data_IF_311705324575
#
_entry.id   IF_311705324575
#
_cell.length_a   1.000
_cell.length_b   1.000
_cell.length_c   1.000
_cell.angle_alpha   90.00
_cell.angle_beta   90.00
_cell.angle_gamma   90.00
#
_symmetry.space_group_name_H-M   'P 1'
#
loop_
_entity.id
_entity.type
_entity.pdbx_description
1 polymer ?
#
# COMPACT_ATOMS: atom_id res chain seq x y z
N UNK A 1 7.14 23.74 -1.36
CA UNK A 1 6.01 24.12 0.03
C UNK A 1 4.75 24.75 0.37
N UNK A 2 3.62 24.35 -0.53
CA UNK A 2 2.82 24.91 -0.77
C UNK A 2 1.34 23.95 -0.22
N UNK A 3 0.89 22.79 -0.63
CA UNK A 3 0.10 21.74 -0.94
C UNK A 3 -0.03 21.40 -0.08
N UNK A 4 0.67 21.04 1.26
CA UNK A 4 0.29 19.99 2.47
C UNK A 4 -1.22 21.36 3.26
N UNK A 5 -0.69 22.25 2.91
CA UNK A 5 -1.40 23.29 4.32
C UNK A 5 -2.85 23.38 4.19
N UNK A 6 -2.79 23.56 2.68
CA UNK A 6 -4.15 23.49 2.02
C UNK A 6 -5.10 22.33 2.89
N UNK A 7 -4.43 21.76 2.94
CA UNK A 7 -5.41 20.45 3.55
C UNK A 7 -5.89 19.84 4.68
N UNK A 8 -5.44 21.19 5.50
CA UNK A 8 -5.26 21.48 7.02
C UNK A 8 -6.22 22.96 7.38
N UNK A 9 -6.42 23.58 6.52
CA UNK A 9 -6.95 24.65 6.63
C UNK A 9 -8.70 24.71 7.29
N UNK A 10 -8.91 25.30 8.52
CA UNK A 10 -10.18 25.63 8.57
C UNK A 10 -11.03 26.46 8.40
N UNK A 11 -12.40 26.28 7.57
CA UNK A 11 -13.06 27.09 6.16
C UNK A 11 -13.93 27.41 7.11
N UNK A 12 -14.71 26.91 8.79
CA UNK A 12 -15.63 27.04 9.35
C UNK A 12 -17.23 25.85 8.42
N UNK A 13 -17.97 25.92 9.71
CA UNK A 13 -18.94 25.18 9.56
C UNK A 13 -19.43 24.64 7.64
N UNK A 14 -19.27 25.04 7.05
CA UNK A 14 -19.87 24.98 5.62
C UNK A 14 -19.07 24.11 4.86
N UNK A 15 -17.63 23.65 5.47
CA UNK A 15 -16.76 23.04 4.85
C UNK A 15 -16.51 21.52 5.61
N UNK A 16 -16.34 20.59 4.69
CA UNK A 16 -15.84 19.26 5.05
C UNK A 16 -14.27 19.11 5.17
N UNK A 17 -13.75 18.91 6.19
CA UNK A 17 -12.34 18.38 6.22
C UNK A 17 -11.85 17.07 6.24
N UNK A 18 -11.26 16.60 5.28
CA UNK A 18 -10.88 14.74 5.47
C UNK A 18 -9.13 14.72 5.15
N UNK A 19 -8.76 13.67 5.83
CA UNK A 19 -6.93 13.44 5.56
C UNK A 19 -6.39 13.77 3.75
N UNK A 20 -5.49 14.63 3.37
CA UNK A 20 -4.64 14.14 2.57
C UNK A 20 -6.56 14.52 1.39
N UNK A 21 -7.53 15.27 1.97
CA UNK A 21 -7.94 16.10 0.94
C UNK A 21 -8.06 17.32 1.40
N UNK A 22 -8.63 18.43 -0.44
CA UNK A 22 -8.54 19.79 -0.14
C UNK A 22 -10.08 19.67 0.35
N UNK A 23 -10.65 20.74 1.52
CA UNK A 23 -11.98 21.21 2.09
C UNK A 23 -12.89 21.48 1.10
N UNK A 24 -13.66 20.46 1.22
CA UNK A 24 -15.49 20.56 0.03
C UNK A 24 -16.25 21.17 0.81
N UNK A 25 -17.48 21.91 -0.08
CA UNK A 25 -18.14 22.19 0.59
C UNK A 25 -19.18 21.19 1.22
N UNK A 26 -19.80 21.35 2.72
CA UNK A 26 -21.08 20.27 3.17
C UNK A 26 -21.65 19.89 2.00
N UNK A 27 -22.48 20.44 0.98
CA UNK A 27 -23.23 20.12 0.05
C UNK A 27 -22.67 19.03 -1.02
N UNK A 28 -21.07 19.28 -0.98
CA UNK A 28 -20.99 18.45 -2.41
C UNK A 28 -19.72 17.16 -1.69
N UNK A 29 -19.57 17.45 -0.38
CA UNK A 29 -18.97 16.43 0.27
C UNK A 29 -18.65 14.38 0.64
N UNK A 30 -20.17 14.07 -0.40
CA UNK A 30 -20.61 13.14 0.00
C UNK A 30 -20.35 12.74 -2.01
N UNK A 31 -20.28 13.70 -2.93
CA UNK A 31 -20.30 13.24 -4.22
C UNK A 31 -18.90 12.80 -4.65
N UNK A 32 -19.06 11.53 -5.48
CA UNK A 32 -18.34 10.92 -6.15
C UNK A 32 -16.91 11.86 -6.86
N UNK A 33 -17.39 12.84 -7.76
CA UNK A 33 -16.48 14.07 -8.65
C UNK A 33 -16.11 14.70 -7.52
N UNK A 34 -16.90 15.48 -6.33
CA UNK A 34 -16.19 16.12 -5.29
C UNK A 34 -15.02 15.51 -5.00
N UNK A 35 -15.03 14.43 -4.54
CA UNK A 35 -14.08 13.38 -3.54
C UNK A 35 -12.95 13.24 -4.53
N UNK A 36 -13.16 12.76 -5.73
CA UNK A 36 -12.10 12.42 -7.06
C UNK A 36 -10.74 13.97 -7.03
N UNK A 37 -11.97 14.75 -7.33
CA UNK A 37 -10.85 16.50 -7.28
C UNK A 37 -10.34 16.72 -5.85
N UNK A 38 -11.08 16.51 -4.83
CA UNK A 38 -10.41 17.61 -3.50
C UNK A 38 -9.00 16.40 -3.24
N UNK A 39 -9.05 14.67 -2.96
CA UNK A 39 -8.36 13.92 -3.04
C UNK A 39 -7.27 14.20 -3.70
N UNK A 40 -6.25 13.88 -2.65
CA UNK A 40 -4.46 14.23 -3.16
C UNK A 40 -3.22 13.32 -2.33
N UNK A 41 -2.24 13.26 -2.87
CA UNK A 41 -0.80 12.58 -1.70
C UNK A 41 -0.44 13.78 -1.05
N UNK A 42 -0.16 13.29 0.31
CA UNK A 42 -0.05 14.17 0.75
C UNK A 42 1.76 13.81 1.79
N UNK A 43 2.80 14.47 1.09
CA UNK A 43 3.81 13.62 1.29
C UNK A 43 4.60 14.15 3.08
N UNK A 44 5.59 13.58 4.06
CA UNK A 44 5.81 13.80 5.08
C UNK A 44 6.74 15.39 4.67
N UNK A 45 7.02 16.26 5.95
CA UNK A 45 7.33 17.48 6.15
C UNK A 45 9.33 16.82 5.73
N UNK A 46 9.45 17.98 4.96
CA UNK A 46 10.60 17.71 4.50
C UNK A 46 10.84 17.13 3.91
N UNK A 47 10.01 15.76 2.90
CA UNK A 47 9.96 15.15 1.49
C UNK A 47 9.53 16.07 0.34
N UNK A 48 10.06 15.30 -0.52
CA UNK A 48 9.99 15.99 -1.84
C UNK A 48 9.35 14.88 -2.91
N UNK A 49 8.36 15.38 -4.31
CA UNK A 49 8.25 14.30 -5.15
C UNK A 49 9.74 13.33 -5.57
N UNK A 50 10.68 14.09 -5.98
CA UNK A 50 11.76 13.51 -5.82
C UNK A 50 12.74 13.24 -4.81
N UNK A 51 12.12 13.36 -3.69
CA UNK A 51 13.28 12.46 -2.76
C UNK A 51 12.21 12.13 -1.32
N UNK A 52 11.53 11.19 -1.65
CA UNK A 52 10.24 10.35 -0.52
C UNK A 52 10.99 9.54 0.22
N UNK A 53 11.45 9.32 1.56
CA UNK A 53 12.04 9.23 2.97
C UNK A 53 10.90 8.85 3.60
N UNK A 54 9.67 8.85 3.85
CA UNK A 54 8.84 8.55 5.28
C UNK A 54 7.39 8.49 4.38
N UNK A 55 6.51 7.35 5.25
CA UNK A 55 5.22 7.15 4.90
C UNK A 55 4.24 7.76 4.09
N UNK A 56 3.58 8.48 3.53
CA UNK A 56 2.87 9.25 2.86
C UNK A 56 0.90 8.96 2.84
N UNK A 57 0.56 10.28 3.08
CA UNK A 57 -1.21 9.87 3.34
C UNK A 57 -1.41 10.15 1.66
N UNK A 58 -2.62 9.38 1.49
CA UNK A 58 -3.29 9.68 0.61
C UNK A 58 -5.01 9.73 0.54
N UNK A 59 -5.83 10.44 -0.02
CA UNK A 59 -7.35 11.32 0.32
C UNK A 59 -8.00 9.82 -0.07
N UNK A 60 -8.44 8.79 0.77
CA UNK A 60 -8.94 7.69 1.06
C UNK A 60 -10.82 7.92 0.93
N UNK A 61 -11.00 8.99 0.06
CA UNK A 61 -12.13 9.40 -0.15
C UNK A 61 -13.22 8.00 -0.66
N UNK A 62 -14.42 7.24 -0.19
CA UNK A 62 -15.15 6.03 -1.10
C UNK A 62 -15.35 6.72 -2.22
N UNK A 63 -14.48 5.83 -3.06
CA UNK A 63 -14.91 6.40 -4.81
C UNK A 63 -13.45 6.02 -5.32
N UNK A 64 -12.47 7.24 -5.06
CA UNK A 64 -11.34 7.27 -5.68
C UNK A 64 -10.28 6.02 -6.07
N UNK A 65 -10.41 5.65 -6.73
CA UNK A 65 -9.76 3.81 -7.19
C UNK A 65 -7.91 4.38 -7.16
N UNK A 66 -7.05 4.08 -5.90
CA UNK A 66 -5.51 4.51 -6.06
C UNK A 66 -5.20 3.15 -6.48
N UNK A 67 -4.00 3.44 -7.07
CA UNK A 67 -2.98 2.38 -7.63
C UNK A 67 -1.64 3.16 -7.57
N UNK A 68 -0.34 1.99 -7.44
CA UNK A 68 0.48 2.39 -7.52
C UNK A 68 2.03 1.50 -8.73
N UNK A 69 2.94 2.24 -8.40
CA UNK A 69 4.20 1.22 -8.53
C UNK A 69 4.65 -0.04 -7.92
N UNK A 70 4.86 -0.82 -8.18
CA UNK A 70 5.33 -2.68 -7.20
C UNK A 70 6.61 -1.94 -6.55
N UNK A 71 6.90 -0.99 -6.03
CA UNK A 71 7.99 -0.50 -4.91
C UNK A 71 7.41 0.53 -4.02
N UNK A 72 5.62 0.29 -4.41
CA UNK A 72 4.75 0.94 -2.93
C UNK A 72 3.45 0.60 -2.88
N UNK A 73 3.18 0.49 -1.08
CA UNK A 73 1.76 -0.19 -1.49
C UNK A 73 1.20 0.70 -0.33
N UNK A 74 -0.07 0.78 -0.11
CA UNK A 74 -1.19 1.01 0.30
C UNK A 74 -1.85 0.52 1.90
N UNK A 75 -1.76 0.98 2.98
CA UNK A 75 -1.80 0.24 3.99
C UNK A 75 -2.23 1.31 5.10
N UNK A 76 -3.77 1.12 6.08
CA UNK A 76 -3.82 2.52 6.76
C UNK A 76 -4.22 3.97 6.34
N UNK A 77 -4.54 3.76 5.25
CA UNK A 77 -4.77 5.69 4.92
C UNK A 77 -3.62 6.47 4.69
N UNK A 78 -2.26 5.42 4.42
CA UNK A 78 -0.42 5.68 3.82
C UNK A 78 -0.41 5.12 2.92
N UNK A 79 0.36 5.56 1.99
CA UNK A 79 1.62 4.56 1.16
C UNK A 79 2.77 4.30 1.84
N UNK A 80 3.57 3.50 1.63
CA UNK A 80 4.78 3.19 2.10
C UNK A 80 5.23 2.38 0.74
N UNK A 81 6.77 2.71 0.89
CA UNK A 81 7.90 2.10 -0.15
C UNK A 81 8.56 0.54 0.07
N UNK A 82 8.87 -0.32 -0.73
CA UNK A 82 8.97 -1.36 -0.55
C UNK A 82 10.55 -2.02 -0.84
N UNK A 83 10.54 -0.83 -1.98
CA UNK A 83 11.94 -0.11 -2.48
C UNK A 83 12.26 0.89 -3.41
N UNK A 84 13.93 1.29 -3.09
CA UNK A 84 14.44 3.10 -3.55
C UNK A 84 14.12 2.44 -5.13
N UNK A 85 14.03 3.65 -5.63
CA UNK A 85 14.37 4.38 -7.01
C UNK A 85 12.37 4.56 -7.94
N UNK A 86 12.45 5.34 -8.60
CA UNK A 86 11.25 5.73 -9.69
C UNK A 86 9.86 4.89 -8.91
N UNK A 87 8.77 5.76 -8.52
CA UNK A 87 7.58 5.07 -7.86
C UNK A 87 6.52 5.97 -8.91
N UNK A 88 5.57 5.65 -8.54
CA UNK A 88 4.02 6.46 -9.26
C UNK A 88 3.25 6.37 -8.15
N UNK A 89 1.98 7.05 -7.95
CA UNK A 89 0.88 6.81 -7.52
C UNK A 89 -0.51 7.26 -8.58
N UNK A 90 -0.80 6.52 -8.78
CA UNK A 90 -2.09 6.99 -9.45
C UNK A 90 -3.80 6.91 -9.01
N UNK A 91 -4.33 8.16 -9.51
CA UNK A 91 -5.77 8.21 -8.37
C UNK A 91 -6.68 8.01 -9.97
N UNK A 92 -7.65 7.28 -10.26
CA UNK A 92 -8.71 7.11 -11.11
C UNK A 92 -10.33 7.47 -10.37
N UNK A 93 -11.13 8.16 -11.18
CA UNK A 93 -12.69 7.99 -11.13
C UNK A 93 -13.32 7.78 -12.31
N UNK A 94 -13.51 6.93 -13.02
CA UNK A 94 -14.51 7.05 -14.27
C UNK A 94 -13.59 6.95 -15.37
N UNK A 95 -13.67 8.63 -16.00
CA UNK A 95 -12.72 8.83 -17.09
C UNK A 95 -11.53 9.36 -16.95
N UNK A 96 -11.62 10.00 -15.51
CA UNK A 96 -10.45 11.09 -15.07
C UNK A 96 -9.16 10.23 -14.22
N UNK A 97 -8.27 10.21 -15.10
CA UNK A 97 -7.14 9.70 -13.93
C UNK A 97 -5.61 10.93 -13.90
N UNK A 98 -5.24 11.00 -12.84
CA UNK A 98 -4.24 11.53 -12.49
C UNK A 98 -3.18 10.75 -11.59
N UNK A 99 -1.91 10.99 -12.16
CA UNK A 99 -0.52 10.09 -11.54
C UNK A 99 0.48 11.13 -11.25
N UNK A 100 0.85 11.36 -9.81
CA UNK A 100 2.15 11.46 -9.30
C UNK A 100 3.03 10.96 -9.54
N UNK A 101 4.40 11.44 -10.32
CA UNK A 101 5.29 10.57 -10.30
C UNK A 101 6.57 10.41 -8.97
N UNK A 102 7.36 9.74 -8.87
CA UNK A 102 7.76 9.84 -6.94
C UNK A 102 9.09 9.34 -7.40
N UNK A 103 10.02 9.58 -6.45
CA UNK A 103 11.41 8.95 -6.33
C UNK A 103 11.08 8.58 -5.08
N UNK A 104 11.74 7.48 -4.59
CA UNK A 104 11.54 6.79 -3.30
C UNK A 104 13.16 6.72 -2.94
N UNK A 105 13.47 8.16 -2.35
CA UNK A 105 15.23 8.02 -1.84
C UNK A 105 15.77 7.31 -0.40
N UNK A 106 14.58 6.83 0.45
CA UNK A 106 14.36 5.60 1.63
C UNK A 106 13.46 4.95 2.08
N UNK A 107 13.66 3.68 2.37
CA UNK A 107 12.76 2.55 2.62
C UNK A 107 11.86 3.27 3.92
N UNK A 108 10.45 3.13 4.05
CA UNK A 108 9.72 3.90 4.86
C UNK A 108 9.03 2.58 5.67
N UNK A 109 9.07 1.53 5.29
CA UNK A 109 8.68 0.23 5.90
C UNK A 109 9.06 -0.35 6.81
N UNK A 110 9.20 -0.28 8.32
CA UNK A 110 10.30 -1.48 9.01
C UNK A 110 9.47 -2.91 9.12
N UNK A 111 9.91 -3.61 7.90
CA UNK A 111 9.47 -5.22 7.97
C UNK A 111 7.96 -5.82 7.90
N UNK A 112 7.29 -5.76 7.04
CA UNK A 112 6.51 -6.77 6.95
C UNK A 112 6.70 -7.27 5.80
N UNK A 113 7.06 -8.47 5.49
CA UNK A 113 7.81 -8.94 4.43
C UNK A 113 6.80 -9.32 3.31
N UNK A 114 6.36 -9.06 2.59
CA UNK A 114 6.10 -9.23 0.91
C UNK A 114 6.95 -9.33 -0.04
N UNK A 115 8.41 -9.29 -0.03
CA UNK A 115 9.54 -9.92 -0.97
C UNK A 115 8.88 -11.27 -0.75
N UNK A 116 8.59 -11.23 -2.61
CA UNK A 116 8.82 -12.90 -3.02
C UNK A 116 9.92 -13.50 -2.50
N UNK A 117 9.82 -13.87 -0.96
CA UNK A 117 11.15 -14.93 -0.94
C UNK A 117 11.80 -16.02 -1.92
N UNK A 118 12.83 -16.10 -2.29
CA UNK A 118 13.22 -17.19 -3.11
C UNK A 118 13.35 -18.16 -1.99
N UNK A 119 12.78 -19.70 -2.77
CA UNK A 119 12.62 -20.36 -1.65
C UNK A 119 14.00 -21.23 -2.02
N UNK A 120 14.42 -21.69 -1.17
CA UNK A 120 15.78 -22.30 -0.58
C UNK A 120 15.58 -23.74 -0.49
N UNK A 121 14.25 -24.62 -0.12
CA UNK A 121 13.62 -25.71 -0.29
C UNK A 121 12.46 -25.91 0.38
N UNK A 122 11.52 -27.35 -0.10
CA UNK A 122 10.60 -27.97 0.40
C UNK A 122 10.58 -29.40 1.11
N UNK A 123 9.57 -28.99 2.13
CA UNK A 123 9.49 -30.53 3.19
C UNK A 123 8.11 -30.67 3.34
N UNK A 124 7.75 -32.10 3.16
CA UNK A 124 7.17 -32.37 3.53
C UNK A 124 6.61 -33.39 4.55
N UNK A 125 5.15 -32.79 5.97
CA UNK A 125 5.10 -33.71 6.58
C UNK A 125 3.67 -34.33 6.40
N UNK A 126 3.26 -35.55 7.49
CA UNK A 126 1.76 -36.27 7.51
C UNK A 126 1.47 -35.52 8.83
N UNK A 127 0.34 -35.81 9.45
CA UNK A 127 -0.36 -35.26 10.51
C UNK A 127 -0.09 -36.16 11.79
N UNK A 128 1.24 -37.14 11.63
CA UNK A 128 1.71 -37.47 12.68
C UNK A 128 3.30 -36.86 13.21
N UNK A 129 3.77 -35.49 12.05
CA UNK A 129 4.86 -35.32 12.25
C UNK A 129 5.95 -35.62 11.64
N UNK A 130 5.58 -37.26 10.84
CA UNK A 130 7.01 -37.32 10.52
C UNK A 130 7.03 -36.83 8.60
N UNK A 131 8.20 -36.73 8.36
CA UNK A 131 9.06 -36.56 7.27
C UNK A 131 8.72 -37.22 6.52
N UNK A 132 7.87 -36.58 4.94
CA UNK A 132 7.39 -37.73 3.53
C UNK A 132 8.13 -36.90 2.17
N UNK A 133 8.93 -37.63 1.51
CA UNK A 133 10.06 -37.02 0.29
C UNK A 133 8.45 -37.04 -0.63
N UNK A 134 7.36 -37.42 -0.74
CA UNK A 134 6.34 -37.19 -1.52
C UNK A 134 5.22 -37.25 -1.18
N UNK A 135 4.37 -35.89 -1.22
CA UNK A 135 3.09 -36.70 -0.90
C UNK A 135 2.20 -37.66 -1.63
N UNK A 136 1.40 -38.38 -0.86
CA UNK A 136 0.36 -39.37 -1.34
C UNK A 136 -0.58 -38.90 -1.33
N UNK A 137 -1.56 -39.61 -1.51
CA UNK A 137 -3.31 -39.28 -0.98
C UNK A 137 -3.67 -39.26 0.18
N UNK A 138 -4.57 -37.94 0.63
CA UNK A 138 -4.40 -37.22 1.76
C UNK A 138 -4.26 -36.36 2.19
N UNK A 139 -3.75 -35.87 3.41
CA UNK A 139 -3.18 -34.53 4.03
C UNK A 139 -2.19 -34.06 4.52
N UNK A 140 -1.30 -33.20 3.94
CA UNK A 140 0.09 -32.63 4.31
C UNK A 140 0.04 -31.57 4.80
N UNK A 141 1.21 -31.81 5.48
CA UNK A 141 1.79 -30.19 5.73
C UNK A 141 3.25 -30.16 4.99
N UNK A 142 2.89 -28.74 3.86
CA UNK A 142 4.50 -27.85 2.78
C UNK A 142 4.63 -27.32 3.78
N UNK A 143 6.34 -27.76 4.41
CA UNK A 143 7.19 -26.33 5.01
C UNK A 143 8.07 -26.11 3.75
N UNK A 144 7.81 -24.46 3.65
CA UNK A 144 8.48 -23.84 2.54
C UNK A 144 9.96 -23.19 3.59
N UNK A 145 11.11 -23.56 3.37
CA UNK A 145 11.94 -22.82 3.63
C UNK A 145 12.09 -21.45 2.99
N UNK A 146 12.42 -20.15 3.22
CA UNK A 146 13.35 -19.35 2.17
C UNK A 146 14.60 -19.17 2.45
N UNK A 147 15.06 -18.41 1.57
CA UNK A 147 16.96 -18.36 1.32
C UNK A 147 17.50 -16.98 2.35
N UNK A 148 16.13 -16.11 2.96
CA UNK A 148 16.25 -15.62 4.23
C UNK A 148 16.46 -16.35 5.69
N UNK A 149 16.20 -17.60 5.68
CA UNK A 149 16.25 -18.18 7.09
C UNK A 149 14.42 -18.41 7.22
N UNK A 150 13.83 -17.62 6.82
CA UNK A 150 12.50 -17.57 7.60
C UNK A 150 11.49 -19.33 6.79
N UNK A 151 10.43 -19.60 7.37
CA UNK A 151 9.53 -20.54 7.09
C UNK A 151 8.04 -20.14 6.56
N UNK A 152 7.72 -21.14 6.13
CA UNK A 152 5.75 -20.74 5.78
C UNK A 152 5.35 -22.37 5.82
N UNK A 153 4.40 -22.66 6.37
CA UNK A 153 3.63 -23.68 6.16
C UNK A 153 2.21 -23.93 5.89
N UNK A 154 2.29 -24.74 4.71
CA UNK A 154 0.34 -24.80 4.26
C UNK A 154 0.22 -26.38 3.98
N UNK A 155 -1.39 -26.00 4.06
CA UNK A 155 -2.01 -27.81 4.28
C UNK A 155 -1.84 -28.21 2.93
N UNK A 156 -1.31 -29.32 2.75
CA UNK A 156 -1.79 -29.90 1.48
C UNK A 156 -2.16 -30.90 1.28
N UNK A 157 -3.52 -31.39 0.38
CA UNK A 157 -4.57 -32.22 0.18
C UNK A 157 -3.91 -32.41 -1.89
N UNK A 158 -3.93 -33.85 -1.31
CA UNK A 158 -3.50 -34.88 -3.13
C UNK A 158 -4.42 -35.66 -2.93
#
# INVERSE_FOLDING_TARGET
>A
MFFFELTRVDLGEAFVSRTAMYPTLQAFADTAVSNYFASIIVLADGDTPEAVKSPFFYGSANQAIWTSSDNLYFNDGKVYSTAQGPAWVTKSYGKWSYTWNLNVAALTSVDTTKASKTIAGRSYYDLNGRSVAVPGAGVYIQVTRYTDGSTTATKVVR
#
